data_IF_992464148534
#
_entry.id   IF_992464148534
#
_cell.length_a   1.000
_cell.length_b   1.000
_cell.length_c   1.000
_cell.angle_alpha   90.00
_cell.angle_beta   90.00
_cell.angle_gamma   90.00
#
_symmetry.space_group_name_H-M   'P 1'
#
loop_
_entity.id
_entity.type
_entity.pdbx_description
1 polymer ?
#
# COMPACT_ATOMS: atom_id res chain seq x y z
N UNK A 1 -2.17 -44.14 53.41
CA UNK A 1 -1.46 -42.73 52.56
C UNK A 1 -2.41 -42.71 51.41
N UNK A 2 -2.78 -41.59 51.14
CA UNK A 2 -3.74 -40.69 50.25
C UNK A 2 -3.60 -39.16 49.83
N UNK A 3 -4.29 -38.86 48.72
CA UNK A 3 -3.94 -37.44 48.12
C UNK A 3 -2.97 -36.82 48.32
N UNK A 4 -2.41 -36.30 46.60
CA UNK A 4 -3.57 -35.43 46.15
C UNK A 4 -2.85 -34.92 44.59
N UNK A 5 -3.62 -35.31 43.98
CA UNK A 5 -2.75 -34.98 42.14
C UNK A 5 -3.57 -33.37 41.81
N UNK A 6 -3.11 -32.26 42.22
CA UNK A 6 -3.84 -31.23 41.62
C UNK A 6 -3.67 -31.04 40.41
N UNK A 7 -4.73 -31.07 39.70
CA UNK A 7 -4.98 -30.67 38.31
C UNK A 7 -5.79 -29.40 37.82
N UNK A 8 -4.45 -28.10 37.38
CA UNK A 8 -4.54 -26.98 37.10
C UNK A 8 -5.34 -27.08 35.75
N UNK A 9 -6.25 -27.07 35.68
CA UNK A 9 -7.11 -26.41 34.22
C UNK A 9 -6.97 -25.15 33.99
N UNK A 10 -6.30 -24.33 32.96
CA UNK A 10 -5.98 -23.81 32.69
C UNK A 10 -7.14 -22.98 31.76
N UNK A 11 -8.35 -22.17 32.18
CA UNK A 11 -8.92 -21.50 31.54
C UNK A 11 -8.04 -20.74 30.10
N UNK A 12 -8.09 -21.24 29.29
CA UNK A 12 -8.38 -21.01 27.73
C UNK A 12 -9.87 -20.07 28.00
N UNK A 13 -9.37 -18.45 28.15
CA UNK A 13 -10.02 -17.26 27.94
C UNK A 13 -9.91 -17.24 26.04
N UNK A 14 -11.60 -17.63 25.51
CA UNK A 14 -11.42 -16.80 23.75
C UNK A 14 -10.84 -15.70 23.75
N UNK A 15 -9.68 -15.49 23.74
CA UNK A 15 -9.23 -13.77 23.00
C UNK A 15 -10.22 -13.74 22.06
N UNK A 16 -11.31 -12.54 22.66
CA UNK A 16 -12.48 -11.85 21.69
C UNK A 16 -11.61 -11.38 20.09
N UNK A 17 -11.16 -12.47 19.60
CA UNK A 17 -10.81 -11.60 17.99
C UNK A 17 -12.07 -10.63 17.90
N UNK A 18 -12.27 -8.86 18.05
CA UNK A 18 -13.11 -8.15 17.92
C UNK A 18 -13.76 -7.92 16.45
N UNK A 19 -14.69 -9.26 15.86
CA UNK A 19 -15.03 -9.23 14.64
C UNK A 19 -15.42 -7.42 14.84
N UNK A 20 -14.90 -7.07 13.75
CA UNK A 20 -15.58 -5.62 13.00
C UNK A 20 -16.85 -5.87 12.93
N UNK A 21 -17.74 -4.36 13.36
CA UNK A 21 -19.06 -4.54 13.25
C UNK A 21 -19.19 -4.34 11.68
N UNK A 22 -20.63 -5.38 11.73
CA UNK A 22 -21.67 -5.40 10.24
C UNK A 22 -21.95 -4.74 9.95
N UNK A 23 -21.32 -4.07 8.76
CA UNK A 23 -22.00 -2.64 8.03
C UNK A 23 -23.55 -3.39 7.32
N UNK A 24 -24.32 -2.60 7.94
CA UNK A 24 -25.30 -2.26 7.52
C UNK A 24 -25.94 -1.80 6.46
N UNK A 25 -27.35 -1.82 5.04
CA UNK A 25 -27.30 -1.17 4.21
C UNK A 25 -27.22 -0.07 4.42
N UNK A 26 -27.64 0.39 5.73
CA UNK A 26 -28.05 2.24 5.18
C UNK A 26 -25.90 3.10 5.46
N UNK A 27 -25.00 2.33 5.92
CA UNK A 27 -23.93 2.80 6.10
C UNK A 27 -23.19 1.89 5.21
N UNK A 28 -23.27 1.01 4.37
CA UNK A 28 -22.94 0.81 3.19
C UNK A 28 -22.93 1.82 2.02
N UNK A 29 -24.54 2.28 1.95
CA UNK A 29 -24.85 3.30 0.99
C UNK A 29 -24.19 4.43 1.25
N UNK A 30 -24.27 5.24 2.67
CA UNK A 30 -23.91 6.11 3.06
C UNK A 30 -22.19 6.46 2.81
N UNK A 31 -21.16 5.38 3.48
CA UNK A 31 -20.35 5.15 2.80
C UNK A 31 -19.81 5.01 1.88
N UNK A 32 -20.34 4.25 0.28
CA UNK A 32 -19.92 4.26 -1.37
C UNK A 32 -20.63 6.14 -1.23
N UNK A 33 -21.55 6.74 -1.39
CA UNK A 33 -21.81 7.96 -1.38
C UNK A 33 -20.48 9.25 -1.26
N UNK A 34 -20.49 8.78 0.42
CA UNK A 34 -19.30 9.94 0.86
C UNK A 34 -18.25 9.74 0.23
N UNK A 35 -17.46 8.23 -0.26
CA UNK A 35 -16.26 7.71 -0.79
C UNK A 35 -16.41 8.84 -2.12
N UNK A 36 -17.69 8.22 -2.68
CA UNK A 36 -17.57 9.08 -4.46
C UNK A 36 -17.75 10.32 -4.36
N UNK A 37 -17.91 11.13 -3.57
CA UNK A 37 -18.20 12.49 -3.14
C UNK A 37 -16.53 12.83 -2.78
N UNK A 38 -16.20 12.10 -2.00
CA UNK A 38 -14.79 12.67 -1.52
C UNK A 38 -13.70 12.39 -2.71
N UNK A 39 -13.98 11.66 -3.29
CA UNK A 39 -13.02 11.74 -4.71
C UNK A 39 -13.55 12.38 -6.18
N UNK A 40 -14.44 13.26 -6.11
CA UNK A 40 -15.10 13.94 -6.74
C UNK A 40 -16.17 13.14 -7.97
N UNK A 41 -16.08 11.82 -7.89
CA UNK A 41 -16.67 11.28 -8.97
C UNK A 41 -17.98 11.58 -9.42
N UNK A 42 -18.55 11.42 -10.27
CA UNK A 42 -19.66 12.09 -11.50
C UNK A 42 -20.64 11.22 -10.24
N UNK A 43 -21.92 12.32 -10.45
CA UNK A 43 -23.12 11.79 -9.39
C UNK A 43 -23.76 10.34 -9.85
N UNK A 44 -23.52 10.00 -10.94
CA UNK A 44 -24.09 8.46 -10.81
C UNK A 44 -23.43 7.66 -10.39
N UNK A 45 -22.16 7.78 -10.22
CA UNK A 45 -21.31 6.76 -9.02
C UNK A 45 -21.88 6.60 -7.48
N UNK A 46 -22.43 7.76 -7.31
CA UNK A 46 -22.86 8.34 -5.79
C UNK A 46 -24.17 7.84 -5.17
N UNK A 47 -25.09 7.45 -6.78
CA UNK A 47 -26.39 6.76 -6.91
C UNK A 47 -26.03 5.11 -6.57
N UNK A 48 -25.11 4.68 -6.82
CA UNK A 48 -24.88 2.93 -6.63
C UNK A 48 -25.82 2.09 -5.57
N UNK A 49 -26.69 1.57 -4.94
CA UNK A 49 -26.46 0.88 -3.75
C UNK A 49 -25.83 -0.30 -3.75
N UNK A 50 -24.80 -0.55 -2.40
CA UNK A 50 -24.14 -1.34 -2.46
C UNK A 50 -24.76 -2.47 -2.02
N UNK A 51 -24.81 -3.86 -2.48
CA UNK A 51 -24.71 -4.73 -1.77
C UNK A 51 -24.86 -5.49 -0.59
N UNK A 52 -25.61 -5.82 0.98
CA UNK A 52 -24.88 -6.03 2.08
C UNK A 52 -24.36 -7.60 1.97
N UNK A 53 -23.29 -8.16 2.01
CA UNK A 53 -23.29 -9.70 1.95
C UNK A 53 -23.58 -10.19 3.82
N UNK A 54 -23.51 -11.46 3.71
CA UNK A 54 -24.00 -11.88 4.87
C UNK A 54 -23.01 -12.18 6.05
N UNK A 55 -21.86 -11.81 5.55
CA UNK A 55 -20.27 -11.71 6.43
C UNK A 55 -20.66 -10.24 6.84
N UNK A 56 -21.31 -9.36 6.42
CA UNK A 56 -21.49 -7.72 6.71
C UNK A 56 -20.36 -7.28 5.89
N UNK A 57 -20.13 -7.38 4.90
CA UNK A 57 -19.73 -6.31 3.39
C UNK A 57 -20.61 -5.42 2.91
N UNK A 58 -19.81 -4.27 2.33
CA UNK A 58 -20.13 -3.46 1.22
C UNK A 58 -19.61 -4.29 0.02
N UNK A 59 -20.68 -4.23 -1.00
CA UNK A 59 -20.08 -5.15 -2.01
C UNK A 59 -20.94 -4.48 -3.13
N UNK A 60 -20.27 -3.96 -4.29
CA UNK A 60 -20.38 -3.63 -5.51
C UNK A 60 -19.67 -4.89 -6.51
N UNK A 61 -20.81 -4.96 -7.64
CA UNK A 61 -19.93 -5.42 -8.91
C UNK A 61 -20.50 -5.08 -10.32
N UNK A 62 -19.58 -5.76 -11.47
CA UNK A 62 -20.04 -5.44 -12.68
C UNK A 62 -21.59 -5.65 -13.41
N UNK A 63 -22.68 -6.10 -12.14
CA UNK A 63 -23.93 -6.12 -12.38
C UNK A 63 -24.38 -4.45 -12.74
N UNK A 64 -23.82 -3.78 -11.77
CA UNK A 64 -24.02 -2.47 -12.26
C UNK A 64 -23.49 -1.55 -13.30
N UNK A 65 -24.26 -1.33 -13.68
CA UNK A 65 -24.50 -0.53 -15.28
C UNK A 65 -23.05 0.27 -15.20
N UNK A 66 -23.24 1.62 -14.16
CA UNK A 66 -21.89 2.34 -14.03
C UNK A 66 -20.95 1.75 -14.24
N UNK A 67 -20.10 0.42 -13.88
CA UNK A 67 -19.42 -0.42 -13.15
C UNK A 67 -18.71 -1.12 -14.45
N UNK A 68 -19.37 -1.84 -15.64
CA UNK A 68 -19.56 -2.40 -16.45
C UNK A 68 -17.77 -2.22 -17.32
N UNK A 69 -17.62 -1.01 -17.49
CA UNK A 69 -16.63 -0.49 -18.15
C UNK A 69 -15.33 -0.22 -17.09
N UNK A 70 -15.07 -0.73 -15.65
CA UNK A 70 -14.23 -0.46 -14.62
C UNK A 70 -13.59 -1.74 -14.87
N UNK A 71 -12.49 -1.16 -14.41
CA UNK A 71 -10.92 -2.48 -14.67
C UNK A 71 -11.06 -3.24 -13.55
N UNK A 72 -12.01 -3.35 -12.52
CA UNK A 72 -12.03 -4.54 -12.07
C UNK A 72 -13.62 -5.33 -11.83
N UNK A 73 -13.66 -6.73 -11.07
CA UNK A 73 -14.90 -7.45 -11.62
C UNK A 73 -15.89 -7.08 -10.11
N UNK A 74 -15.38 -6.72 -9.38
CA UNK A 74 -15.90 -6.36 -7.69
C UNK A 74 -15.32 -6.17 -6.73
N UNK A 75 -15.67 -4.95 -6.13
CA UNK A 75 -14.97 -4.14 -4.90
C UNK A 75 -16.06 -4.41 -3.82
N UNK A 76 -15.70 -5.34 -2.52
CA UNK A 76 -16.09 -5.47 -1.53
C UNK A 76 -15.09 -4.74 -0.24
N UNK A 77 -16.09 -4.28 0.70
CA UNK A 77 -15.24 -3.24 1.56
C UNK A 77 -15.95 -3.68 2.87
N UNK A 78 -15.30 -3.02 3.73
CA UNK A 78 -15.86 -2.97 5.32
C UNK A 78 -15.22 -1.98 6.41
N UNK A 79 -15.77 -1.16 6.95
CA UNK A 79 -15.09 -0.29 7.95
C UNK A 79 -15.89 0.16 9.08
N UNK A 80 -14.77 0.93 10.13
CA UNK A 80 -15.01 1.34 11.52
C UNK A 80 -15.07 2.95 11.49
N UNK A 81 -15.69 2.95 12.90
CA UNK A 81 -16.37 4.82 12.82
C UNK A 81 -16.88 5.46 11.54
N UNK A 82 -17.58 5.03 10.50
CA UNK A 82 -17.92 5.16 9.07
C UNK A 82 -18.58 6.51 9.65
N UNK A 83 -19.72 6.71 10.66
CA UNK A 83 -20.61 7.17 10.67
C UNK A 83 -20.13 8.97 10.94
N UNK A 84 -19.05 8.94 11.63
CA UNK A 84 -18.30 10.06 11.94
C UNK A 84 -17.26 10.44 11.11
N UNK A 85 -16.90 9.65 10.35
CA UNK A 85 -16.10 9.95 9.33
C UNK A 85 -16.85 10.40 7.71
N UNK A 86 -18.68 10.28 7.62
CA UNK A 86 -18.99 10.88 6.52
C UNK A 86 -19.38 12.21 7.32
N UNK A 87 -19.81 12.34 8.54
CA UNK A 87 -19.69 13.77 9.20
C UNK A 87 -18.99 14.88 9.32
N UNK A 88 -17.68 14.22 9.60
CA UNK A 88 -16.63 15.09 9.08
C UNK A 88 -15.94 15.19 8.40
N UNK A 89 -16.22 14.70 7.12
CA UNK A 89 -15.63 14.05 5.82
C UNK A 89 -13.93 13.61 5.76
N UNK A 90 -14.34 12.90 6.88
CA UNK A 90 -12.58 12.26 6.73
C UNK A 90 -12.38 10.73 6.76
N UNK A 91 -11.37 10.14 7.50
CA UNK A 91 -11.52 8.70 7.38
C UNK A 91 -11.76 8.05 8.51
N UNK A 92 -12.48 6.42 7.69
CA UNK A 92 -13.14 5.40 8.73
C UNK A 92 -11.69 5.57 9.70
N UNK A 93 -11.72 4.92 11.11
CA UNK A 93 -11.12 4.26 12.44
C UNK A 93 -10.21 3.28 11.37
N UNK A 94 -10.96 2.45 10.85
CA UNK A 94 -10.51 0.90 9.82
C UNK A 94 -11.00 0.85 8.60
N UNK A 95 -10.60 0.38 7.94
CA UNK A 95 -11.07 0.34 6.40
C UNK A 95 -10.23 -1.33 5.63
N UNK A 96 -10.99 -1.62 5.66
CA UNK A 96 -10.55 -3.06 4.59
C UNK A 96 -11.19 -3.10 3.32
N UNK A 97 -10.97 -3.18 2.37
CA UNK A 97 -11.24 -3.17 0.85
C UNK A 97 -10.44 -4.30 0.39
N UNK A 98 -11.56 -5.12 -0.48
CA UNK A 98 -10.75 -5.97 -1.39
C UNK A 98 -11.33 -5.68 -3.10
N UNK A 99 -10.31 -5.65 -3.87
CA UNK A 99 -10.55 -5.75 -5.30
C UNK A 99 -10.18 -7.29 -5.77
N UNK A 100 -11.60 -7.39 -6.84
CA UNK A 100 -11.07 -8.57 -7.77
C UNK A 100 -11.42 -8.29 -9.12
N UNK A 101 -10.78 -9.02 -9.92
CA UNK A 101 -10.67 -9.44 -11.01
C UNK A 101 -10.46 -8.09 -11.96
N UNK A 102 -9.23 -7.59 -11.19
CA UNK A 102 -8.39 -6.25 -11.80
C UNK A 102 -7.60 -6.55 -13.30
N UNK A 103 -8.19 -6.47 -14.16
CA UNK A 103 -7.55 -6.07 -15.59
C UNK A 103 -6.43 -5.60 -16.11
N UNK A 104 -5.13 -6.41 -15.58
CA UNK A 104 -3.96 -5.45 -15.54
C UNK A 104 -3.38 -4.96 -16.31
N UNK A 105 -3.85 -5.19 -17.51
CA UNK A 105 -3.71 -4.47 -18.83
C UNK A 105 -4.56 -3.08 -19.23
N UNK A 106 -5.55 -2.94 -19.00
CA UNK A 106 -6.67 -1.78 -19.02
C UNK A 106 -6.06 -0.54 -17.69
N UNK A 107 -6.26 -1.88 -16.29
CA UNK A 107 -5.72 -1.33 -15.11
C UNK A 107 -4.28 -0.25 -14.61
N UNK A 108 -3.41 -0.87 -15.40
CA UNK A 108 -2.10 -0.47 -15.45
C UNK A 108 -1.11 -0.30 -16.68
N UNK A 109 -2.23 -0.46 -17.59
CA UNK A 109 -1.16 -0.48 -18.74
C UNK A 109 -0.12 -1.51 -19.40
N UNK A 110 -0.17 -2.40 -18.61
CA UNK A 110 0.70 -3.20 -18.52
C UNK A 110 1.15 -4.06 -19.52
N UNK A 111 2.30 -4.28 -20.47
CA UNK A 111 2.37 -4.82 -21.73
C UNK A 111 2.73 -6.67 -21.07
N UNK A 112 1.61 -7.51 -21.30
CA UNK A 112 2.00 -8.56 -20.69
C UNK A 112 1.91 -9.76 -22.40
N UNK A 113 2.65 -10.72 -22.17
CA UNK A 113 2.21 -11.43 -23.36
C UNK A 113 1.20 -12.27 -23.87
N UNK A 114 0.44 -12.31 -25.23
CA UNK A 114 -0.51 -12.81 -25.03
C UNK A 114 -0.96 -14.49 -24.62
N UNK A 115 -0.25 -14.86 -23.98
CA UNK A 115 -0.66 -16.07 -23.77
C UNK A 115 -0.97 -15.27 -21.74
N UNK A 116 -1.07 -14.39 -21.54
CA UNK A 116 -1.12 -13.80 -20.03
C UNK A 116 -2.24 -12.71 -20.62
N UNK A 117 -2.53 -12.96 -21.59
CA UNK A 117 -3.71 -11.63 -21.81
C UNK A 117 -5.07 -12.05 -20.85
N UNK A 118 -6.02 -11.01 -20.21
CA UNK A 118 -6.95 -11.36 -19.53
C UNK A 118 -6.21 -12.27 -18.01
N UNK A 119 -5.28 -11.89 -17.76
CA UNK A 119 -4.64 -12.36 -16.17
C UNK A 119 -5.01 -10.82 -15.59
N UNK A 120 -5.50 -11.38 -14.08
CA UNK A 120 -6.56 -10.85 -13.68
C UNK A 120 -6.20 -11.00 -11.98
N UNK A 121 -5.82 -9.51 -12.00
CA UNK A 121 -5.33 -9.77 -10.26
C UNK A 121 -6.82 -9.71 -8.83
N UNK A 122 -5.81 -9.36 -7.78
CA UNK A 122 -6.78 -9.08 -6.64
C UNK A 122 -5.51 -8.24 -5.69
N UNK A 123 -6.23 -7.06 -5.14
CA UNK A 123 -5.84 -6.28 -4.39
C UNK A 123 -6.67 -6.34 -3.02
N UNK A 124 -5.65 -6.26 -2.15
CA UNK A 124 -6.33 -6.18 -0.18
C UNK A 124 -5.85 -4.82 -0.11
N UNK A 125 -6.49 -3.98 0.67
CA UNK A 125 -5.82 -2.91 1.47
C UNK A 125 -6.61 -3.07 2.94
N UNK A 126 -5.73 -2.95 4.10
CA UNK A 126 -6.15 -2.73 5.28
C UNK A 126 -5.35 -1.36 5.97
N UNK A 127 -6.26 -0.84 6.16
CA UNK A 127 -5.65 0.44 6.95
C UNK A 127 -6.30 0.72 8.33
N UNK A 128 -6.11 1.81 8.83
CA UNK A 128 -6.20 1.68 10.38
C UNK A 128 -5.70 3.14 10.64
N UNK A 129 -6.64 4.15 11.76
CA UNK A 129 -5.97 5.17 12.24
C UNK A 129 -6.24 5.37 14.10
N UNK A 130 -5.29 6.00 14.70
CA UNK A 130 -5.68 6.12 15.82
C UNK A 130 -6.42 7.84 16.00
N UNK A 131 -7.25 8.21 16.40
CA UNK A 131 -7.71 9.94 16.71
C UNK A 131 -6.87 10.29 17.65
N UNK A 132 -6.76 9.42 18.76
CA UNK A 132 -5.91 10.29 20.17
C UNK A 132 -4.76 10.80 19.87
N UNK A 133 -3.73 9.70 19.31
CA UNK A 133 -2.64 9.43 18.58
C UNK A 133 -2.05 9.72 17.63
N UNK A 134 -3.14 10.26 16.44
CA UNK A 134 -2.89 10.85 14.93
C UNK A 134 -1.90 9.77 14.55
N UNK A 135 -2.09 8.53 14.62
CA UNK A 135 -1.22 7.59 14.25
C UNK A 135 -2.13 6.97 12.76
N UNK A 136 -1.54 6.89 11.79
CA UNK A 136 -1.93 6.07 10.41
C UNK A 136 -1.16 5.43 10.03
N UNK A 137 -1.45 3.60 10.26
CA UNK A 137 -1.27 2.89 9.22
C UNK A 137 -1.81 2.34 7.72
N UNK A 138 -1.54 1.66 7.05
CA UNK A 138 -1.61 0.89 5.87
C UNK A 138 -0.99 -1.00 6.52
N UNK A 139 -2.02 -1.60 6.99
CA UNK A 139 -1.49 -2.67 7.64
C UNK A 139 -0.90 -3.46 6.63
N UNK A 140 -1.69 -3.65 5.52
CA UNK A 140 -1.10 -4.34 4.49
C UNK A 140 -2.03 -3.92 3.25
N UNK A 141 -1.05 -3.59 2.10
CA UNK A 141 -1.85 -3.53 0.59
C UNK A 141 -1.08 -4.83 0.14
N UNK A 142 -1.71 -5.96 -0.31
CA UNK A 142 -1.72 -7.01 -1.04
C UNK A 142 -2.36 -7.30 -2.41
N UNK A 143 -1.26 -6.97 -3.69
CA UNK A 143 -1.62 -7.66 -5.03
C UNK A 143 -1.52 -8.70 -5.27
N UNK A 144 -1.85 -9.41 -5.65
CA UNK A 144 -2.02 -10.87 -5.80
C UNK A 144 -1.91 -10.98 -7.87
N UNK A 145 -0.89 -11.18 -8.64
CA UNK A 145 -0.83 -10.97 -9.65
C UNK A 145 -0.73 -12.51 -10.51
N UNK A 146 -1.33 -13.59 -9.42
CA UNK A 146 -1.73 -14.90 -10.06
C UNK A 146 -0.37 -15.34 -10.39
N UNK A 147 -0.30 -16.09 -11.56
CA UNK A 147 0.98 -16.87 -11.58
C UNK A 147 1.52 -15.87 -12.23
N UNK A 148 1.76 -14.58 -12.17
CA UNK A 148 2.60 -13.90 -12.61
C UNK A 148 3.38 -12.80 -11.18
N UNK A 149 2.98 -13.04 -10.35
CA UNK A 149 3.68 -12.98 -8.63
C UNK A 149 2.49 -12.34 -7.90
N UNK A 150 3.46 -11.61 -7.00
CA UNK A 150 2.59 -11.02 -5.91
C UNK A 150 3.54 -9.33 -5.25
N UNK A 151 2.75 -8.34 -4.86
CA UNK A 151 3.77 -7.12 -4.11
C UNK A 151 2.76 -7.15 -2.91
N UNK A 152 3.44 -6.80 -1.56
CA UNK A 152 2.46 -6.77 -0.75
C UNK A 152 3.73 -5.47 -0.17
N UNK A 153 2.40 -4.21 0.41
CA UNK A 153 3.51 -3.03 1.09
C UNK A 153 2.53 -3.02 2.30
N UNK A 154 3.23 -2.21 3.30
CA UNK A 154 3.18 -1.65 4.52
C UNK A 154 3.59 -0.58 4.85
N UNK A 155 2.89 0.40 5.50
CA UNK A 155 3.35 1.12 6.02
C UNK A 155 3.03 1.92 7.22
N UNK A 156 3.49 2.58 8.03
CA UNK A 156 3.28 3.05 9.65
C UNK A 156 3.91 4.60 9.71
N UNK A 157 2.80 5.44 10.25
CA UNK A 157 2.95 6.99 10.24
C UNK A 157 2.04 7.58 11.21
N UNK A 158 2.55 8.54 11.15
CA UNK A 158 1.57 9.62 12.03
C UNK A 158 1.88 11.02 12.42
N UNK A 159 0.93 11.91 13.27
CA UNK A 159 0.57 13.48 13.11
C UNK A 159 0.41 14.08 12.03
N UNK A 160 -0.74 13.49 11.35
CA UNK A 160 -1.74 14.11 10.42
C UNK A 160 -2.95 13.30 10.82
N UNK A 161 -4.13 14.24 11.47
CA UNK A 161 -5.25 13.70 11.86
C UNK A 161 -6.30 13.71 10.36
N UNK A 162 -6.83 12.52 10.37
CA UNK A 162 -7.48 12.28 9.33
C UNK A 162 -8.66 12.07 10.02
N UNK A 163 -9.50 13.12 11.01
CA UNK A 163 -10.74 12.90 11.25
C UNK A 163 -11.68 13.84 10.01
N UNK A 164 -11.07 14.88 9.62
CA UNK A 164 -11.68 15.41 8.58
C UNK A 164 -11.01 16.02 8.26
N UNK A 165 -11.48 16.92 7.04
CA UNK A 165 -10.94 17.25 5.65
C UNK A 165 -10.36 18.42 6.44
N UNK A 166 -10.52 19.47 7.46
CA UNK A 166 -10.23 20.77 7.60
C UNK A 166 -8.71 20.68 8.82
N UNK A 167 -9.14 19.38 9.39
CA UNK A 167 -8.27 18.83 10.42
C UNK A 167 -6.87 18.63 9.84
N UNK A 168 -7.55 17.57 9.04
CA UNK A 168 -6.17 17.36 7.77
C UNK A 168 -5.45 17.79 6.97
N UNK A 169 -5.94 19.41 6.80
CA UNK A 169 -5.35 20.58 6.35
C UNK A 169 -4.15 20.94 7.02
N UNK A 170 -4.59 21.60 8.03
CA UNK A 170 -4.19 21.81 9.05
C UNK A 170 -2.73 20.94 9.31
N UNK A 171 -2.91 19.89 9.66
CA UNK A 171 -1.76 18.74 10.41
C UNK A 171 -1.48 18.04 9.01
N UNK A 172 -1.15 18.35 7.85
CA UNK A 172 -0.54 17.42 6.67
C UNK A 172 0.97 17.70 6.52
N UNK A 173 0.87 19.05 7.02
CA UNK A 173 2.88 19.30 7.33
C UNK A 173 3.43 18.48 8.42
N UNK A 174 2.21 17.91 9.33
CA UNK A 174 3.18 16.79 10.40
C UNK A 174 2.66 15.68 10.23
N UNK A 175 2.54 14.90 8.97
CA UNK A 175 2.49 13.74 8.74
C UNK A 175 4.25 12.89 8.98
N UNK A 176 4.82 12.10 9.43
CA UNK A 176 5.39 11.42 9.27
C UNK A 176 5.58 9.94 9.22
N UNK A 177 6.37 9.60 8.00
CA UNK A 177 6.71 8.11 7.95
C UNK A 177 7.54 7.21 8.65
N UNK A 178 7.74 6.58 9.66
CA UNK A 178 8.17 5.73 10.78
C UNK A 178 8.98 4.71 10.25
N UNK A 179 7.72 4.04 9.42
CA UNK A 179 8.04 2.64 8.72
C UNK A 179 7.56 2.20 7.10
N UNK A 180 8.43 1.91 6.65
CA UNK A 180 7.65 1.54 5.09
C UNK A 180 8.24 0.08 4.82
N UNK A 181 7.74 -0.77 4.69
CA UNK A 181 7.88 -2.23 4.17
C UNK A 181 7.38 -2.33 2.34
N UNK A 182 7.78 -3.10 1.62
CA UNK A 182 8.01 -3.69 0.28
C UNK A 182 8.05 -4.80 0.13
N UNK A 183 7.26 -5.76 -0.06
CA UNK A 183 8.05 -6.97 -0.88
C UNK A 183 7.04 -7.36 -1.85
N UNK A 184 8.12 -7.55 -2.83
CA UNK A 184 7.67 -7.48 -4.53
C UNK A 184 8.68 -9.27 -5.05
N UNK A 185 7.19 -10.62 -5.37
CA UNK A 185 7.38 -11.38 -5.59
C UNK A 185 7.38 -11.53 -7.07
N UNK A 186 8.15 -11.24 -7.74
CA UNK A 186 8.64 -11.34 -9.45
C UNK A 186 8.85 -12.47 -10.03
N UNK A 187 7.88 -12.42 -11.30
CA UNK A 187 8.37 -13.21 -12.44
C UNK A 187 8.50 -12.53 -13.80
N UNK A 188 9.62 -13.28 -14.57
CA UNK A 188 10.21 -12.07 -15.88
C UNK A 188 9.14 -11.53 -16.63
N UNK A 189 7.74 -11.87 -16.39
CA UNK A 189 6.70 -11.32 -17.57
C UNK A 189 6.39 -10.19 -16.67
N UNK A 190 6.08 -10.39 -15.14
CA UNK A 190 5.34 -9.28 -14.55
C UNK A 190 6.74 -8.24 -14.34
N UNK A 191 7.84 -8.39 -14.03
CA UNK A 191 9.11 -7.87 -13.95
C UNK A 191 9.14 -6.96 -15.27
N UNK A 192 9.22 -7.44 -16.39
CA UNK A 192 9.28 -6.77 -18.02
C UNK A 192 8.03 -5.93 -17.73
N UNK A 193 7.14 -5.93 -17.50
CA UNK A 193 5.80 -5.17 -17.51
C UNK A 193 5.99 -4.11 -16.64
N UNK A 194 6.57 -4.03 -15.27
CA UNK A 194 6.75 -2.93 -14.60
C UNK A 194 7.74 -2.70 -15.02
N UNK A 195 9.10 -2.83 -15.49
CA UNK A 195 9.52 -1.93 -15.93
C UNK A 195 9.58 -1.14 -16.93
N UNK A 196 8.77 -1.43 -18.20
CA UNK A 196 8.10 -0.81 -19.13
C UNK A 196 7.69 0.60 -18.37
N UNK A 197 6.80 0.65 -16.96
CA UNK A 197 6.21 1.69 -16.70
C UNK A 197 7.77 2.52 -15.73
N UNK A 198 8.62 1.91 -15.65
CA UNK A 198 9.50 2.64 -14.56
C UNK A 198 10.34 3.54 -15.45
N UNK A 199 10.20 3.97 -16.23
CA UNK A 199 10.89 4.91 -17.68
C UNK A 199 11.46 4.29 -18.32
N UNK A 200 12.06 3.03 -18.44
CA UNK A 200 12.82 2.38 -19.49
C UNK A 200 14.53 2.08 -18.75
N UNK A 201 15.27 1.90 -19.98
CA UNK A 201 17.03 2.17 -19.52
C UNK A 201 17.42 3.15 -18.71
N UNK A 202 17.10 4.21 -19.21
CA UNK A 202 17.61 5.59 -18.68
C UNK A 202 17.83 5.91 -16.68
N UNK A 203 16.28 5.51 -16.69
CA UNK A 203 15.44 5.20 -15.38
C UNK A 203 16.21 4.38 -14.25
N UNK A 204 16.40 3.27 -15.28
CA UNK A 204 17.26 1.87 -14.32
C UNK A 204 18.56 2.52 -14.58
N UNK A 205 19.24 3.51 -15.29
CA UNK A 205 20.58 3.39 -15.08
C UNK A 205 20.75 4.77 -14.10
N UNK A 206 19.70 5.51 -13.79
CA UNK A 206 19.64 6.65 -12.68
C UNK A 206 19.51 5.70 -11.48
N UNK A 207 18.46 4.75 -11.51
CA UNK A 207 18.49 4.21 -10.02
C UNK A 207 19.71 3.28 -9.74
N UNK A 208 20.19 2.86 -10.45
CA UNK A 208 21.63 2.29 -9.83
C UNK A 208 22.69 3.32 -9.25
N UNK A 209 22.96 4.24 -10.08
CA UNK A 209 23.50 5.41 -9.48
C UNK A 209 22.86 5.70 -8.15
N UNK A 210 22.08 6.55 -8.02
CA UNK A 210 21.68 6.83 -6.41
C UNK A 210 21.92 5.60 -5.74
N UNK A 211 21.68 4.32 -5.65
CA UNK A 211 21.92 3.04 -5.05
C UNK A 211 22.97 3.41 -4.34
N UNK A 212 24.53 3.50 -5.55
CA UNK A 212 25.69 3.95 -5.71
C UNK A 212 26.01 4.32 -4.25
N UNK A 213 25.34 6.54 -4.58
CA UNK A 213 26.26 6.97 -3.92
C UNK A 213 24.98 7.71 -2.85
N UNK A 214 24.02 6.13 -2.33
CA UNK A 214 23.50 6.41 -0.99
C UNK A 214 24.58 6.82 0.20
N UNK A 215 24.35 7.23 1.44
CA UNK A 215 25.29 7.12 2.29
C UNK A 215 25.28 5.50 2.98
N UNK A 216 26.61 5.09 3.81
CA UNK A 216 26.42 3.59 4.22
C UNK A 216 25.55 3.72 5.74
N UNK A 217 25.52 4.58 6.47
CA UNK A 217 24.60 4.73 7.52
C UNK A 217 23.10 4.84 7.03
N UNK A 218 22.58 4.90 5.99
CA UNK A 218 21.47 5.08 5.52
C UNK A 218 21.27 3.28 4.46
N UNK A 219 22.04 3.19 3.67
CA UNK A 219 21.91 2.20 3.28
C UNK A 219 23.41 0.88 3.36
N UNK A 220 23.45 -0.48 4.06
CA UNK A 220 24.31 -0.83 4.37
C UNK A 220 25.11 -1.56 3.13
N UNK A 221 26.31 -1.87 2.86
CA UNK A 221 26.94 -2.55 1.57
C UNK A 221 26.18 -3.84 1.51
N UNK A 222 25.46 -4.94 2.31
CA UNK A 222 24.75 -5.65 2.00
C UNK A 222 23.51 -5.14 1.26
N UNK A 223 22.78 -4.46 1.58
CA UNK A 223 21.84 -4.10 0.94
C UNK A 223 21.79 -3.15 -0.05
N UNK A 224 22.38 -2.67 -0.58
CA UNK A 224 23.30 -1.75 -1.29
C UNK A 224 23.39 -3.26 -2.51
N UNK A 225 24.30 -3.78 -2.28
CA UNK A 225 24.34 -5.15 -2.99
C UNK A 225 23.45 -5.41 -3.65
N UNK A 226 22.25 -6.43 -2.40
CA UNK A 226 21.47 -6.44 -2.62
C UNK A 226 20.18 -5.98 -3.81
N UNK A 227 20.40 -4.34 -3.71
CA UNK A 227 19.58 -3.37 -4.65
C UNK A 227 20.08 -3.15 -6.04
N UNK A 228 21.46 -3.54 -6.30
CA UNK A 228 22.26 -3.14 -7.38
C UNK A 228 22.11 -4.54 -7.85
N UNK A 229 21.95 -5.96 -7.56
CA UNK A 229 21.87 -7.49 -7.73
C UNK A 229 20.77 -7.32 -8.61
N UNK A 230 19.49 -6.61 -7.78
CA UNK A 230 18.08 -6.71 -8.57
C UNK A 230 18.35 -5.59 -9.53
N UNK A 231 18.51 -4.66 -9.93
CA UNK A 231 18.62 -3.67 -11.02
C UNK A 231 19.63 -4.17 -11.92
N UNK A 232 20.29 -4.80 -11.55
CA UNK A 232 21.44 -5.90 -12.42
C UNK A 232 20.32 -6.95 -13.21
N UNK A 233 19.44 -7.34 -12.31
CA UNK A 233 18.63 -8.66 -13.02
C UNK A 233 17.31 -7.96 -14.20
N UNK A 234 17.73 -6.65 -14.49
CA UNK A 234 16.46 -6.31 -14.94
C UNK A 234 16.96 -6.38 -16.60
N UNK A 235 15.74 -6.47 -17.67
CA UNK A 235 14.13 -6.18 -16.84
C UNK A 235 13.28 -7.41 -16.88
N UNK A 236 14.37 -8.47 -16.62
CA UNK A 236 13.59 -10.27 -16.35
C UNK A 236 13.88 -10.17 -14.88
N UNK A 237 14.05 -9.58 -14.15
CA UNK A 237 14.00 -9.72 -12.83
C UNK A 237 12.53 -11.35 -12.31
N UNK A 238 13.51 -12.05 -11.71
CA UNK A 238 12.93 -13.74 -11.52
C UNK A 238 13.69 -14.13 -9.75
N UNK A 239 12.84 -13.40 -9.01
CA UNK A 239 12.50 -13.86 -7.51
C UNK A 239 12.10 -12.36 -6.50
N UNK A 240 12.44 -12.78 -5.03
CA UNK A 240 11.84 -11.57 -4.24
C UNK A 240 12.68 -10.67 -3.46
N UNK A 241 12.14 -9.48 -3.98
CA UNK A 241 12.62 -8.10 -3.63
C UNK A 241 12.09 -7.82 -2.13
N UNK A 242 12.67 -7.77 -0.83
CA UNK A 242 11.77 -6.90 0.20
C UNK A 242 12.76 -6.14 0.70
N UNK A 243 12.24 -5.13 0.82
CA UNK A 243 12.35 -3.49 1.03
C UNK A 243 11.96 -3.25 2.87
N UNK A 244 12.88 -2.41 3.44
CA UNK A 244 12.29 -2.15 4.96
C UNK A 244 12.77 -0.72 4.64
N UNK A 245 12.05 -0.25 4.83
CA UNK A 245 12.35 1.56 5.21
C UNK A 245 12.08 2.04 6.81
N UNK A 246 12.93 2.67 7.53
CA UNK A 246 12.96 3.11 8.81
C UNK A 246 13.37 4.50 8.90
N UNK A 247 12.99 5.59 9.83
CA UNK A 247 13.19 6.07 10.32
C UNK A 247 12.79 7.14 11.75
N UNK A 248 13.73 7.16 12.47
CA UNK A 248 13.97 7.66 13.97
C UNK A 248 13.02 9.07 13.85
N UNK A 249 13.26 9.84 13.20
CA UNK A 249 12.68 11.17 13.46
C UNK A 249 11.18 11.01 12.41
N UNK A 250 10.64 10.07 12.08
CA UNK A 250 9.84 9.94 10.73
C UNK A 250 10.07 10.67 9.33
N UNK A 251 10.31 10.23 8.56
CA UNK A 251 10.07 10.56 7.07
C UNK A 251 9.00 12.11 6.61
N UNK A 252 9.15 13.10 6.67
CA UNK A 252 8.33 14.28 6.46
C UNK A 252 7.46 14.41 4.65
N UNK A 253 6.51 14.55 4.69
CA UNK A 253 6.30 15.43 3.35
C UNK A 253 7.01 16.24 2.45
N UNK A 254 7.58 17.00 3.45
CA UNK A 254 8.11 18.22 3.18
C UNK A 254 9.76 17.51 2.23
N UNK A 255 10.11 16.66 3.15
CA UNK A 255 11.92 16.01 2.76
C UNK A 255 11.16 15.10 1.49
N UNK A 256 9.87 14.49 1.39
CA UNK A 256 9.82 13.39 -0.07
C UNK A 256 9.57 14.93 -1.11
N UNK A 257 9.04 15.44 -1.00
CA UNK A 257 8.27 16.56 -2.03
C UNK A 257 10.47 17.73 -2.52
N UNK A 258 10.74 17.91 -1.62
CA UNK A 258 12.02 18.41 -1.34
C UNK A 258 13.16 17.76 -2.00
N UNK A 259 13.13 16.82 -1.80
CA UNK A 259 14.31 15.90 -2.31
C UNK A 259 13.97 14.78 -3.65
N UNK A 260 12.61 14.75 -3.55
CA UNK A 260 12.11 14.76 -4.86
C UNK A 260 12.35 15.76 -6.41
N UNK A 261 11.78 16.92 -6.14
CA UNK A 261 12.05 17.71 -6.58
C UNK A 261 13.38 18.01 -7.27
N UNK A 262 14.39 17.86 -6.18
CA UNK A 262 16.06 17.42 -6.51
C UNK A 262 16.15 16.99 -7.06
N UNK A 263 16.19 15.90 -7.29
CA UNK A 263 16.11 14.34 -7.92
C UNK A 263 15.80 14.78 -9.68
N UNK A 264 15.07 15.32 -9.61
CA UNK A 264 14.42 15.23 -11.07
C UNK A 264 14.77 16.69 -11.56
N UNK A 265 15.92 17.77 -11.08
CA UNK A 265 16.51 18.69 -11.66
C UNK A 265 17.97 18.54 -11.81
N UNK A 266 18.35 17.37 -10.99
CA UNK A 266 20.09 16.98 -11.30
C UNK A 266 20.71 16.71 -12.59
N UNK A 267 21.73 17.09 -12.52
CA UNK A 267 22.37 16.93 -13.76
C UNK A 267 23.79 16.47 -13.49
N UNK A 268 23.66 16.57 -12.19
CA UNK A 268 25.13 15.50 -11.70
C UNK A 268 24.90 14.56 -11.21
N UNK A 269 26.38 13.90 -10.97
CA UNK A 269 26.08 13.04 -9.52
C UNK A 269 26.67 13.48 -8.15
N UNK A 270 27.05 14.93 -8.19
CA UNK A 270 26.90 15.60 -6.81
C UNK A 270 25.77 15.71 -6.39
N UNK A 271 24.51 16.39 -7.63
CA UNK A 271 23.18 17.03 -7.32
C UNK A 271 22.89 16.04 -7.10
N UNK A 272 22.61 14.97 -7.32
CA UNK A 272 21.91 13.41 -6.82
C UNK A 272 22.47 12.62 -5.78
N UNK A 273 23.43 12.90 -5.34
CA UNK A 273 23.88 12.56 -3.44
C UNK A 273 23.60 13.63 -3.11
N UNK A 274 23.68 14.56 -2.79
CA UNK A 274 23.08 16.22 -1.90
C UNK A 274 21.63 15.74 -2.11
N UNK A 275 20.64 15.76 -3.00
CA UNK A 275 19.62 15.31 -3.13
C UNK A 275 19.05 14.02 -2.12
N UNK A 276 19.85 12.92 -2.29
CA UNK A 276 19.37 11.79 -1.92
C UNK A 276 19.67 12.04 -0.24
N UNK A 277 20.85 12.26 -0.21
CA UNK A 277 21.37 12.85 1.35
C UNK A 277 20.15 13.88 2.10
N UNK A 278 19.83 14.70 1.84
CA UNK A 278 18.52 15.46 2.06
C UNK A 278 17.45 14.57 2.31
N UNK A 279 17.16 13.78 1.32
CA UNK A 279 15.84 12.90 1.52
C UNK A 279 15.78 11.51 2.44
N UNK A 280 17.01 11.30 2.67
CA UNK A 280 17.18 9.85 3.38
C UNK A 280 17.60 10.33 4.64
N UNK A 281 17.73 11.62 5.36
CA UNK A 281 18.62 11.84 6.41
C UNK A 281 17.70 11.37 7.51
N UNK A 282 18.14 10.37 8.33
CA UNK A 282 17.84 9.32 9.78
C UNK A 282 16.84 8.65 8.94
N UNK A 283 17.04 8.20 7.67
CA UNK A 283 16.58 6.99 7.39
C UNK A 283 17.09 5.88 7.34
N UNK A 284 17.03 4.80 7.52
CA UNK A 284 17.99 3.44 7.11
C UNK A 284 17.05 2.78 6.25
N UNK A 285 17.54 2.06 5.24
CA UNK A 285 16.85 1.44 3.87
C UNK A 285 17.42 0.11 4.02
N UNK A 286 17.11 -1.73 4.75
CA UNK A 286 17.15 -2.71 4.83
C UNK A 286 16.96 -3.25 2.90
N UNK A 287 17.49 -3.71 2.65
CA UNK A 287 17.02 -4.41 0.93
C UNK A 287 17.73 -5.95 1.04
N UNK A 288 16.61 -7.06 0.65
CA UNK A 288 16.97 -8.15 -0.14
C UNK A 288 16.95 -8.39 -0.78
N UNK A 289 17.47 -9.40 -1.93
CA UNK A 289 17.05 -9.88 -3.01
C UNK A 289 17.72 -11.81 -3.31
N UNK A 290 16.18 -12.37 -3.62
CA UNK A 290 16.65 -13.78 -3.64
C UNK A 290 15.87 -13.82 -4.91
N UNK A 291 17.09 -14.19 -6.07
CA UNK A 291 16.54 -14.87 -7.56
C UNK A 291 16.44 -16.48 -7.26
N UNK A 292 14.97 -16.19 -8.30
CA UNK A 292 14.91 -17.87 -8.37
C UNK A 292 15.95 -18.83 -9.72
N UNK A 293 16.01 -19.56 -9.39
CA UNK A 293 17.01 -20.29 -9.96
C UNK A 293 16.80 -21.31 -11.29
#
# INVERSE_FOLDING_TARGET
MMRRVVMIMGLVLPVAVQAQPVMDRETCREGWQALNAAMGQAARFQTIEPMVTDDGWCRIDRSVADLRDKDFSELEWRATGVAEAIEESGFPESLEARFSGIDLIEAFGMDLPQERAGAMAGLTVMAERDPETLDFAIRAMDFDFGALGAANFSLVGGGIDLSGLKRMQITIGGLRIREATLSVDTTPDLSRALSAGLGGEEQLALMREVVRVLPDDTVSEESRAALVAFLDAAPAQDGTLELSVTSEAGLGMIQIAGGGMQLEESVSDEDVKDAATLLLSGVRIEATWTPYN
#
